data_IF_969941645919
#
_entry.id   IF_969941645919
#
_cell.length_a   1.000
_cell.length_b   1.000
_cell.length_c   1.000
_cell.angle_alpha   90.00
_cell.angle_beta   90.00
_cell.angle_gamma   90.00
#
_symmetry.space_group_name_H-M   'P 1'
#
loop_
_entity.id
_entity.type
_entity.pdbx_description
1 polymer ?
#
# COMPACT_ATOMS: atom_id res chain seq x y z
N UNK A 1 44.80 -88.11 79.34
CA UNK A 1 44.32 -87.55 78.25
C UNK A 1 43.39 -88.56 77.44
N UNK A 2 42.10 -87.61 76.61
CA UNK A 2 41.43 -86.85 77.06
C UNK A 2 40.26 -86.87 76.20
N UNK A 3 38.78 -86.72 76.47
CA UNK A 3 37.69 -86.52 75.90
C UNK A 3 38.11 -85.24 75.11
N UNK A 4 37.21 -84.76 73.68
CA UNK A 4 35.64 -85.07 74.03
C UNK A 4 34.78 -85.53 72.68
N UNK A 5 33.35 -85.89 73.12
CA UNK A 5 32.31 -85.42 72.46
C UNK A 5 31.87 -84.39 71.64
N UNK A 6 31.85 -84.70 70.48
CA UNK A 6 31.56 -83.78 69.12
C UNK A 6 30.06 -84.24 68.68
N UNK A 7 28.99 -82.70 69.50
CA UNK A 7 27.90 -82.60 69.62
C UNK A 7 26.93 -82.53 67.90
N UNK A 8 25.94 -83.34 68.08
CA UNK A 8 25.04 -82.82 67.15
C UNK A 8 24.69 -81.52 66.79
N UNK A 9 24.63 -81.02 65.38
CA UNK A 9 24.42 -79.97 64.63
C UNK A 9 22.93 -79.90 64.13
N UNK A 10 22.87 -79.54 65.31
CA UNK A 10 20.67 -78.83 65.46
C UNK A 10 20.64 -77.80 64.07
N UNK A 11 20.56 -78.18 63.10
CA UNK A 11 19.89 -76.93 62.40
C UNK A 11 19.21 -76.59 62.35
N UNK A 12 18.99 -75.14 62.40
CA UNK A 12 18.05 -74.41 63.00
C UNK A 12 17.03 -73.99 61.39
N UNK A 13 15.97 -74.37 61.53
CA UNK A 13 15.08 -73.75 60.42
C UNK A 13 15.07 -72.41 60.81
N UNK A 14 15.57 -71.71 59.51
CA UNK A 14 15.10 -70.88 59.75
C UNK A 14 13.58 -70.60 59.38
N UNK A 15 12.54 -70.13 60.31
CA UNK A 15 11.26 -70.34 59.98
C UNK A 15 11.32 -68.33 59.73
N UNK A 16 10.74 -68.79 58.13
CA UNK A 16 10.72 -68.01 57.25
C UNK A 16 9.30 -67.09 58.02
N UNK A 17 9.23 -66.05 58.63
CA UNK A 17 8.29 -65.00 59.05
C UNK A 17 6.88 -64.69 58.03
N UNK A 18 6.23 -65.38 57.47
CA UNK A 18 5.10 -64.90 57.06
C UNK A 18 4.78 -63.82 57.85
N UNK A 19 5.51 -62.23 57.00
CA UNK A 19 4.58 -61.33 57.37
C UNK A 19 3.05 -61.63 56.84
N UNK A 20 2.22 -61.62 58.04
CA UNK A 20 0.75 -61.43 57.70
C UNK A 20 0.50 -60.60 56.51
N UNK A 21 -0.30 -61.19 55.32
CA UNK A 21 -0.74 -60.01 54.70
C UNK A 21 -1.99 -59.13 55.47
N UNK A 22 -2.13 -58.39 55.76
CA UNK A 22 -2.89 -57.45 56.51
C UNK A 22 -3.54 -56.84 54.83
N UNK A 23 -4.64 -57.45 55.01
CA UNK A 23 -6.17 -56.73 54.04
C UNK A 23 -5.89 -55.23 54.44
N UNK A 24 -6.37 -54.63 52.91
CA UNK A 24 -6.91 -52.55 53.40
C UNK A 24 -7.59 -52.91 54.16
N UNK A 25 -8.14 -51.88 55.24
CA UNK A 25 -8.86 -51.15 55.47
C UNK A 25 -9.65 -50.81 55.12
N UNK A 26 -11.25 -50.62 55.13
CA UNK A 26 -12.24 -49.93 54.29
C UNK A 26 -11.87 -48.51 54.42
N UNK A 27 -11.41 -47.81 55.60
CA UNK A 27 -11.24 -46.29 55.82
C UNK A 27 -9.85 -46.33 54.45
N UNK A 28 -8.71 -47.31 54.64
CA UNK A 28 -7.53 -46.56 53.95
C UNK A 28 -7.97 -46.87 52.20
N UNK A 29 -8.89 -47.31 52.00
CA UNK A 29 -9.28 -47.39 50.15
C UNK A 29 -10.61 -46.27 50.27
N UNK A 30 -11.25 -45.62 50.80
CA UNK A 30 -11.67 -44.30 51.28
C UNK A 30 -10.98 -42.86 51.16
N UNK A 31 -9.72 -43.46 51.99
CA UNK A 31 -8.69 -42.13 51.82
C UNK A 31 -7.74 -41.88 50.29
N UNK A 32 -7.70 -43.33 49.78
CA UNK A 32 -6.95 -43.61 49.11
C UNK A 32 -7.46 -42.85 47.44
N UNK A 33 -9.32 -43.27 47.24
CA UNK A 33 -9.92 -42.95 46.63
C UNK A 33 -10.43 -41.21 46.56
N UNK A 34 -10.12 -40.84 48.02
CA UNK A 34 -10.50 -39.12 48.21
C UNK A 34 -9.48 -38.46 47.42
N UNK A 35 -7.54 -38.89 48.10
CA UNK A 35 -6.79 -38.43 47.86
C UNK A 35 -6.55 -38.64 45.81
N UNK A 36 -6.77 -39.55 45.12
CA UNK A 36 -7.05 -39.71 44.43
C UNK A 36 -7.89 -38.74 42.88
N UNK A 37 -8.83 -38.49 43.61
CA UNK A 37 -10.16 -37.79 43.41
C UNK A 37 -9.84 -36.17 43.32
N UNK A 38 -9.20 -35.78 44.94
CA UNK A 38 -8.35 -34.42 45.18
C UNK A 38 -7.26 -34.50 44.19
N UNK A 39 -6.50 -35.16 43.72
CA UNK A 39 -5.24 -34.94 42.86
C UNK A 39 -6.10 -35.04 41.34
N UNK A 40 -7.07 -35.42 40.46
CA UNK A 40 -7.64 -36.11 39.81
C UNK A 40 -7.79 -34.28 39.19
N UNK A 41 -8.86 -33.92 39.92
CA UNK A 41 -9.54 -32.40 40.06
C UNK A 41 -8.59 -31.28 39.84
N UNK A 42 -7.34 -31.01 40.47
CA UNK A 42 -6.44 -30.61 40.59
C UNK A 42 -5.79 -30.40 39.54
N UNK A 43 -5.19 -31.96 38.74
CA UNK A 43 -4.62 -31.92 37.50
C UNK A 43 -5.54 -31.91 36.40
N UNK A 44 -7.27 -31.60 36.71
CA UNK A 44 -7.99 -31.47 34.96
C UNK A 44 -8.36 -29.68 35.20
N UNK A 45 -8.23 -29.11 36.42
CA UNK A 45 -8.16 -27.67 36.44
C UNK A 45 -6.90 -27.12 35.67
N UNK A 46 -5.44 -27.72 36.08
CA UNK A 46 -4.37 -27.02 35.75
C UNK A 46 -4.67 -27.46 33.71
N UNK A 47 -4.93 -28.92 33.61
CA UNK A 47 -5.16 -28.71 31.88
C UNK A 47 -5.69 -27.99 31.62
N UNK A 48 -7.14 -27.77 32.03
CA UNK A 48 -8.59 -26.76 31.33
C UNK A 48 -7.56 -25.32 31.10
N UNK A 49 -6.60 -24.99 32.35
CA UNK A 49 -6.21 -23.66 32.37
C UNK A 49 -5.19 -23.48 31.43
N UNK A 50 -4.60 -24.50 31.03
CA UNK A 50 -3.35 -24.39 29.90
C UNK A 50 -3.98 -24.29 28.55
N UNK A 51 -5.32 -25.33 28.80
CA UNK A 51 -5.70 -25.38 27.04
C UNK A 51 -6.47 -23.87 26.78
N UNK A 52 -6.94 -23.15 27.63
CA UNK A 52 -7.38 -22.04 27.58
C UNK A 52 -6.48 -20.63 27.39
N UNK A 53 -4.98 -20.92 27.94
CA UNK A 53 -4.38 -19.82 27.88
C UNK A 53 -3.75 -20.24 26.47
N UNK A 54 -3.44 -21.66 25.74
CA UNK A 54 -2.96 -21.94 24.69
C UNK A 54 -3.96 -21.54 23.26
N UNK A 55 -5.08 -20.94 23.66
CA UNK A 55 -5.89 -21.05 22.72
C UNK A 55 -5.93 -19.38 22.86
N UNK A 56 -5.93 -18.46 23.80
CA UNK A 56 -5.76 -17.09 23.87
C UNK A 56 -4.62 -17.18 23.03
N UNK A 57 -3.43 -17.75 23.04
CA UNK A 57 -1.95 -17.76 22.44
C UNK A 57 -2.00 -17.38 21.03
N UNK A 58 -2.93 -18.89 20.72
CA UNK A 58 -3.17 -18.89 19.22
C UNK A 58 -3.72 -18.24 18.51
N UNK A 59 -4.62 -17.42 19.12
CA UNK A 59 -6.35 -15.85 18.56
C UNK A 59 -5.03 -14.69 19.00
N UNK A 60 -4.08 -14.83 19.37
CA UNK A 60 -3.23 -13.34 19.51
C UNK A 60 -2.22 -13.33 18.61
N UNK A 61 -1.81 -14.61 18.08
CA UNK A 61 -0.22 -15.00 17.10
C UNK A 61 -1.24 -14.79 15.99
N UNK A 62 -2.78 -15.31 15.60
CA UNK A 62 -3.22 -15.20 14.46
C UNK A 62 -3.79 -13.71 13.79
N UNK A 63 -4.16 -12.96 14.81
CA UNK A 63 -4.62 -11.31 14.71
C UNK A 63 -3.27 -10.80 14.41
N UNK A 64 -2.05 -11.10 14.92
CA UNK A 64 -0.62 -10.18 14.70
C UNK A 64 -0.04 -10.77 13.22
N UNK A 65 -0.19 -12.45 12.70
CA UNK A 65 0.04 -12.58 11.69
C UNK A 65 -1.13 -11.85 10.32
N UNK A 66 -2.30 -12.30 10.96
CA UNK A 66 -3.29 -11.60 9.60
C UNK A 66 -2.81 -9.71 9.08
N UNK A 67 -2.64 -9.06 10.51
CA UNK A 67 -2.40 -7.72 10.70
C UNK A 67 -0.96 -7.68 9.59
N UNK A 68 0.20 -8.32 9.46
CA UNK A 68 1.11 -8.01 9.23
C UNK A 68 1.39 -8.38 7.82
N UNK A 69 0.80 -9.61 7.52
CA UNK A 69 0.50 -9.99 6.04
C UNK A 69 -0.18 -8.97 5.46
N UNK A 70 -1.21 -8.50 5.88
CA UNK A 70 -2.23 -7.67 5.34
C UNK A 70 -1.04 -6.35 5.16
N UNK A 71 -0.63 -5.63 6.06
CA UNK A 71 0.24 -4.50 5.74
C UNK A 71 1.50 -4.55 4.91
N UNK A 72 2.17 -6.05 4.95
CA UNK A 72 3.11 -6.24 3.70
C UNK A 72 2.38 -6.43 2.61
N UNK A 73 0.66 -7.03 2.49
CA UNK A 73 0.73 -7.18 0.91
C UNK A 73 0.34 -5.72 -0.08
N UNK A 74 -0.14 -4.75 1.16
CA UNK A 74 -0.73 -3.40 1.05
C UNK A 74 0.57 -2.86 0.37
N UNK A 75 1.83 -2.76 1.09
CA UNK A 75 3.12 -2.09 0.63
C UNK A 75 3.78 -2.59 -0.59
N UNK A 76 3.64 -3.86 -0.62
CA UNK A 76 4.78 -4.48 -1.43
C UNK A 76 3.87 -3.78 -2.94
N UNK A 77 2.02 -3.98 -3.17
CA UNK A 77 1.65 -3.45 -4.26
C UNK A 77 1.68 -2.23 -4.49
N UNK A 78 1.82 -1.22 -3.94
CA UNK A 78 1.74 0.18 -3.28
C UNK A 78 3.36 0.60 -4.50
N UNK A 79 3.97 -0.55 -4.14
CA UNK A 79 5.59 -0.26 -4.37
C UNK A 79 5.55 -0.25 -5.92
N UNK A 80 4.96 -0.98 -6.67
CA UNK A 80 5.16 -1.68 -7.74
C UNK A 80 3.63 -0.59 -8.64
N UNK A 81 2.91 0.15 -8.51
CA UNK A 81 2.26 0.89 -8.87
C UNK A 81 2.83 2.04 -9.76
N UNK A 82 2.22 2.07 -10.86
CA UNK A 82 2.50 2.91 -12.62
C UNK A 82 1.43 3.67 -12.70
N UNK A 83 1.78 4.38 -13.73
CA UNK A 83 1.63 5.10 -15.14
C UNK A 83 1.89 5.08 -15.89
N UNK A 84 1.15 4.90 -17.13
CA UNK A 84 1.45 5.22 -18.56
C UNK A 84 0.53 5.99 -19.58
N UNK A 85 1.54 7.07 -20.10
CA UNK A 85 1.17 7.56 -21.22
C UNK A 85 1.21 6.78 -23.00
N UNK A 86 1.42 5.25 -22.48
CA UNK A 86 1.09 4.81 -23.81
C UNK A 86 -0.51 4.33 -24.29
N UNK A 87 -0.94 5.63 -24.79
CA UNK A 87 -2.42 5.87 -25.12
C UNK A 87 -2.70 6.47 -26.28
N UNK A 88 -3.79 5.76 -27.18
CA UNK A 88 -3.63 6.16 -28.70
C UNK A 88 -4.00 7.86 -28.70
N UNK A 89 -3.55 8.58 -29.57
CA UNK A 89 -3.68 9.93 -30.13
C UNK A 89 -4.98 10.52 -29.64
N UNK A 90 -5.70 9.40 -30.59
CA UNK A 90 -7.43 10.04 -30.64
C UNK A 90 -7.91 8.85 -29.19
N UNK A 91 -8.98 9.69 -28.93
CA UNK A 91 -9.11 9.21 -27.17
C UNK A 91 -10.39 8.38 -27.65
N UNK A 92 -10.98 8.25 -29.06
CA UNK A 92 -12.14 7.74 -29.51
C UNK A 92 -11.63 5.78 -29.26
N UNK A 93 -9.90 5.60 -29.47
CA UNK A 93 -9.46 4.19 -29.28
C UNK A 93 -9.10 4.05 -27.99
N UNK A 94 -9.20 5.26 -26.93
CA UNK A 94 -9.07 4.18 -25.28
C UNK A 94 -9.69 3.23 -24.76
N UNK A 95 -9.05 2.31 -24.79
CA UNK A 95 -9.33 0.94 -24.48
C UNK A 95 -9.16 0.64 -22.61
N UNK A 96 -8.04 1.48 -22.30
CA UNK A 96 -7.08 1.21 -20.89
C UNK A 96 -6.85 2.44 -20.80
N UNK A 97 -7.21 2.52 -19.72
CA UNK A 97 -6.59 3.76 -18.49
C UNK A 97 -5.62 3.29 -17.49
N UNK A 98 -4.17 3.61 -16.96
CA UNK A 98 -3.77 3.57 -16.09
C UNK A 98 -4.19 4.96 -14.76
N UNK A 99 -4.20 4.31 -13.75
CA UNK A 99 -4.72 5.54 -12.35
C UNK A 99 -3.64 5.01 -11.18
N UNK A 100 -4.02 6.04 -10.48
CA UNK A 100 -3.70 5.93 -8.79
C UNK A 100 -4.66 6.95 -8.26
N UNK A 101 -5.85 6.40 -7.97
CA UNK A 101 -6.83 7.38 -7.31
C UNK A 101 -7.48 6.72 -5.45
N UNK A 102 -7.10 7.79 -4.68
CA UNK A 102 -7.39 7.25 -3.46
C UNK A 102 -8.32 8.61 -2.81
N UNK A 103 -9.12 7.67 -2.51
CA UNK A 103 -10.13 8.84 -1.17
C UNK A 103 -10.40 8.69 -0.09
N UNK A 104 -10.81 9.44 0.90
CA UNK A 104 -10.02 9.41 2.71
C UNK A 104 -11.59 8.54 2.49
N UNK A 105 -11.48 8.10 3.33
CA UNK A 105 -13.36 8.01 3.91
C UNK A 105 -13.38 7.31 5.21
N UNK A 106 -14.04 7.41 6.00
CA UNK A 106 -13.95 7.16 7.40
C UNK A 106 -15.01 5.93 7.66
N UNK A 107 -14.80 4.48 8.22
CA UNK A 107 -13.25 4.63 9.14
C UNK A 107 -12.46 4.01 8.33
N UNK A 108 -12.53 3.54 7.04
CA UNK A 108 -11.33 3.17 6.10
C UNK A 108 -11.41 3.41 4.71
N UNK A 109 -10.44 4.33 4.34
CA UNK A 109 -9.51 4.65 2.81
C UNK A 109 -9.49 3.53 2.05
N UNK A 110 -9.77 4.51 0.78
CA UNK A 110 -10.01 3.47 -0.30
C UNK A 110 -8.75 3.96 -1.30
N UNK A 111 -8.44 2.93 -1.95
CA UNK A 111 -7.34 3.12 -3.15
C UNK A 111 -7.18 1.86 -4.20
N UNK A 112 -7.35 2.62 -5.30
CA UNK A 112 -7.57 1.98 -6.64
C UNK A 112 -6.33 2.20 -7.35
N UNK A 113 -5.66 1.37 -8.08
CA UNK A 113 -4.45 2.10 -8.60
C UNK A 113 -4.03 0.60 -9.38
N UNK A 114 -3.65 0.88 -10.57
CA UNK A 114 -2.54 0.43 -11.50
C UNK A 114 -0.91 -0.37 -11.24
N UNK A 115 -0.57 -1.77 -10.91
CA UNK A 115 0.17 -2.01 -10.51
C UNK A 115 1.33 -3.26 -11.85
N UNK A 116 2.57 -3.80 -11.24
CA UNK A 116 2.73 -4.58 -11.71
C UNK A 116 2.81 -5.98 -10.66
N UNK A 117 1.61 -6.21 -10.49
CA UNK A 117 1.70 -7.17 -9.32
C UNK A 117 0.50 -8.33 -9.89
N UNK A 118 0.41 -8.38 -11.18
CA UNK A 118 -0.40 -9.91 -11.41
C UNK A 118 0.70 -10.98 -11.59
N UNK A 119 0.27 -12.29 -11.04
CA UNK A 119 0.76 -13.45 -11.20
C UNK A 119 -0.12 -14.57 -12.23
N UNK A 120 0.69 -14.33 -13.24
CA UNK A 120 -0.14 -16.11 -13.94
C UNK A 120 0.38 -17.04 -13.71
N UNK A 121 -1.16 -17.83 -13.14
CA UNK A 121 -0.97 -19.36 -12.93
C UNK A 121 -1.42 -20.15 -13.66
N UNK A 122 -1.17 -20.06 -15.13
CA UNK A 122 -1.51 -21.24 -15.86
C UNK A 122 -0.70 -20.85 -17.38
N UNK A 123 -0.04 -21.67 -18.08
CA UNK A 123 0.71 -21.92 -19.40
C UNK A 123 -0.43 -21.05 -20.14
N UNK A 124 0.03 -20.38 -20.97
CA UNK A 124 -1.02 -19.69 -22.27
C UNK A 124 -2.23 -18.71 -22.10
N UNK A 125 -2.11 -18.27 -20.89
CA UNK A 125 -3.33 -17.34 -20.54
C UNK A 125 -3.18 -16.36 -21.02
N UNK A 126 -3.51 -15.13 -21.82
CA UNK A 126 -3.67 -13.92 -22.06
C UNK A 126 -3.44 -12.92 -21.03
N UNK A 127 -2.40 -13.05 -20.45
CA UNK A 127 -2.91 -12.24 -18.56
C UNK A 127 -1.40 -12.04 -18.59
N UNK A 128 -0.93 -10.77 -18.98
CA UNK A 128 -0.05 -9.79 -18.11
C UNK A 128 0.65 -9.81 -16.72
N UNK A 129 1.60 -9.20 -16.34
CA UNK A 129 1.93 -9.22 -14.72
C UNK A 129 1.40 -7.63 -14.23
N UNK A 130 1.05 -6.47 -15.38
CA UNK A 130 -0.21 -5.31 -15.29
C UNK A 130 -1.80 -6.00 -15.05
N UNK A 131 -1.60 -5.35 -13.78
CA UNK A 131 -3.30 -5.35 -13.32
C UNK A 131 -3.45 -3.96 -12.24
N UNK A 132 -5.10 -4.01 -12.36
CA UNK A 132 -6.14 -3.21 -11.10
C UNK A 132 -5.85 -3.56 -10.20
N UNK A 133 -5.58 -2.78 -8.96
CA UNK A 133 -5.80 -3.51 -6.97
C UNK A 133 -6.83 -2.37 -6.82
N UNK A 134 -7.61 -2.61 -5.95
CA UNK A 134 -8.26 -1.51 -5.03
C UNK A 134 -8.12 -2.38 -3.85
N UNK A 135 -8.18 -1.28 -2.11
CA UNK A 135 -8.16 -1.65 -1.59
C UNK A 135 -9.34 -0.78 -0.60
N UNK A 136 -10.15 -1.03 0.01
CA UNK A 136 -11.03 -1.16 0.96
C UNK A 136 -11.70 -1.81 1.94
N UNK A 137 -12.57 -1.20 2.38
CA UNK A 137 -13.16 -2.26 3.49
C UNK A 137 -14.26 -2.14 3.07
N UNK A 138 -15.16 -3.68 3.41
CA UNK A 138 -16.34 -4.17 3.38
C UNK A 138 -16.77 -4.34 4.62
N UNK A 139 -18.35 -4.39 5.27
CA UNK A 139 -19.06 -4.43 5.99
C UNK A 139 -19.19 -6.50 5.87
N UNK A 140 -18.91 -7.22 7.01
CA UNK A 140 -19.04 -8.35 6.79
C UNK A 140 -20.88 -9.07 7.03
N UNK A 141 -21.16 -10.13 5.79
CA UNK A 141 -22.15 -10.23 5.50
C UNK A 141 -22.88 -10.56 6.63
N UNK A 142 -22.36 -11.76 7.02
CA UNK A 142 -22.90 -11.96 8.51
C UNK A 142 -23.19 -11.25 9.55
N UNK A 143 -22.16 -9.92 10.18
CA UNK A 143 -21.86 -9.45 11.01
C UNK A 143 -21.98 -7.85 10.63
N UNK A 144 -22.88 -7.55 10.76
CA UNK A 144 -22.74 -5.94 10.35
C UNK A 144 -22.49 -5.27 11.30
N UNK A 145 -21.62 -5.11 12.44
CA UNK A 145 -20.68 -4.51 12.89
C UNK A 145 -19.18 -4.52 12.90
N UNK A 146 -18.80 -5.40 11.91
CA UNK A 146 -17.52 -6.24 11.56
C UNK A 146 -17.32 -5.47 10.38
N UNK A 147 -15.90 -5.15 10.49
CA UNK A 147 -15.71 -4.38 9.42
C UNK A 147 -14.51 -5.07 8.56
N UNK A 148 -14.01 -5.55 7.39
CA UNK A 148 -13.16 -6.48 6.86
C UNK A 148 -12.41 -5.34 5.79
N UNK A 149 -10.82 -5.16 5.72
CA UNK A 149 -10.13 -5.03 4.56
C UNK A 149 -10.21 -5.53 3.89
N UNK A 150 -10.59 -5.85 2.44
CA UNK A 150 -10.46 -6.21 1.01
C UNK A 150 -9.22 -5.55 0.31
N UNK A 151 -8.98 -6.31 -1.00
CA UNK A 151 -8.45 -6.25 -1.97
C UNK A 151 -9.03 -6.55 -3.13
N UNK A 152 -9.64 -5.99 -4.04
CA UNK A 152 -9.99 -6.24 -5.10
C UNK A 152 -8.56 -6.37 -6.44
N UNK A 153 -9.01 -7.17 -7.44
CA UNK A 153 -7.76 -7.22 -8.38
C UNK A 153 -8.45 -7.92 -9.89
N UNK A 154 -7.88 -6.99 -10.50
CA UNK A 154 -8.43 -7.23 -12.17
C UNK A 154 -7.24 -7.46 -12.53
N UNK A 155 -7.77 -9.09 -13.71
CA UNK A 155 -6.10 -9.11 -14.23
C UNK A 155 -6.11 -8.43 -15.45
N UNK A 156 -7.22 -7.71 -16.22
CA UNK A 156 -7.07 -6.79 -17.36
C UNK A 156 -7.15 -5.05 -17.03
N UNK A 157 -6.33 -4.28 -17.06
CA UNK A 157 -6.64 -2.90 -16.95
C UNK A 157 -7.80 -2.50 -18.68
N UNK A 158 -8.56 -1.54 -17.75
CA UNK A 158 -9.86 -1.21 -18.45
C UNK A 158 -10.10 0.35 -18.64
N UNK A 159 -11.12 0.69 -18.67
CA UNK A 159 -11.83 2.40 -18.55
C UNK A 159 -12.91 2.28 -17.20
N UNK A 160 -12.73 1.23 -16.46
CA UNK A 160 -13.52 1.27 -15.02
C UNK A 160 -12.86 0.79 -14.24
N UNK A 161 -11.43 1.36 -14.04
CA UNK A 161 -10.23 1.03 -13.19
C UNK A 161 -10.91 0.55 -11.63
N UNK A 162 -12.02 0.86 -11.33
CA UNK A 162 -12.37 1.23 -9.73
C UNK A 162 -13.47 -0.45 -9.92
N UNK A 163 -13.79 -1.15 -10.57
CA UNK A 163 -14.87 -1.76 -10.80
C UNK A 163 -14.32 -3.30 -11.24
N UNK A 164 -15.45 -4.35 -11.42
CA UNK A 164 -15.00 -5.94 -11.98
C UNK A 164 -13.78 -6.51 -10.82
N UNK A 165 -12.93 -7.47 -11.71
CA UNK A 165 -11.95 -7.78 -10.66
C UNK A 165 -12.91 -8.70 -9.63
N UNK A 166 -11.75 -9.71 -8.97
CA UNK A 166 -11.82 -10.51 -7.58
C UNK A 166 -11.52 -9.81 -6.86
N UNK A 167 -12.73 -9.73 -5.34
CA UNK A 167 -12.02 -9.43 -4.48
C UNK A 167 -12.34 -9.98 -3.40
N UNK A 168 -11.08 -10.24 -2.26
CA UNK A 168 -10.51 -10.95 -1.38
C UNK A 168 -10.18 -10.57 0.09
N UNK A 169 -10.64 -11.13 1.03
CA UNK A 169 -10.70 -10.56 2.43
C UNK A 169 -9.01 -10.56 3.00
N UNK A 170 -8.52 -9.42 3.21
CA UNK A 170 -6.75 -9.48 3.24
C UNK A 170 -6.83 -9.75 5.24
N UNK A 171 -7.70 -8.89 5.80
CA UNK A 171 -7.81 -9.13 7.45
C UNK A 171 -8.92 -8.52 7.94
N UNK A 172 -9.69 -9.41 8.95
CA UNK A 172 -11.38 -9.47 9.33
C UNK A 172 -11.04 -7.94 10.74
N UNK A 173 -11.84 -7.92 11.33
CA UNK A 173 -12.53 -7.16 12.09
C UNK A 173 -11.28 -6.16 12.10
N UNK A 174 -11.00 -5.34 11.17
CA UNK A 174 -10.53 -3.72 11.30
C UNK A 174 -11.21 -2.72 12.14
N UNK A 175 -10.53 -2.12 13.20
CA UNK A 175 -11.14 -0.93 13.66
C UNK A 175 -10.98 -0.21 12.30
N UNK A 176 -9.68 0.08 12.02
CA UNK A 176 -9.51 1.35 10.75
C UNK A 176 -8.49 1.00 9.98
N UNK A 177 -8.89 1.75 8.75
CA UNK A 177 -7.69 1.78 7.39
C UNK A 177 -7.71 3.50 6.97
N UNK A 178 -5.94 3.37 6.97
CA UNK A 178 -6.01 4.96 6.68
C UNK A 178 -4.40 5.45 5.60
N UNK A 179 -4.19 5.88 4.44
CA UNK A 179 -3.40 5.97 4.17
C UNK A 179 -3.07 8.09 3.59
N UNK A 180 -2.03 7.96 4.24
CA UNK A 180 -1.38 9.36 3.48
C UNK A 180 -0.30 9.32 2.20
N UNK A 181 -0.33 10.18 1.34
CA UNK A 181 0.03 10.72 0.25
C UNK A 181 1.35 11.60 0.16
N UNK A 182 2.72 11.41 0.48
CA UNK A 182 3.37 12.53 0.28
C UNK A 182 3.71 13.22 -1.19
N UNK A 183 3.18 14.37 -1.03
CA UNK A 183 3.58 15.32 -2.59
C UNK A 183 4.40 15.72 -2.55
N UNK A 184 5.54 15.45 -3.35
CA UNK A 184 6.99 15.66 -3.48
C UNK A 184 7.17 17.31 -4.00
N UNK A 185 6.09 17.50 -5.07
CA UNK A 185 6.06 19.13 -5.35
C UNK A 185 5.41 20.33 -3.80
N UNK A 186 4.89 19.75 -3.12
CA UNK A 186 4.12 20.71 -2.00
C UNK A 186 5.12 20.66 -0.69
N UNK A 187 5.63 19.18 -0.75
CA UNK A 187 6.64 18.55 0.61
C UNK A 187 5.35 18.12 1.68
N UNK A 188 4.24 18.46 1.43
CA UNK A 188 3.23 17.64 2.32
C UNK A 188 2.84 16.76 2.11
N UNK A 189 2.39 15.95 3.47
CA UNK A 189 1.22 14.99 3.15
C UNK A 189 -0.47 15.08 3.14
N UNK A 190 -0.88 14.45 2.32
CA UNK A 190 -2.17 14.91 1.95
C UNK A 190 -2.84 12.84 2.15
N UNK A 191 -4.41 13.49 2.52
CA UNK A 191 -5.05 12.14 2.86
C UNK A 191 -5.91 11.78 1.79
N UNK A 192 -5.34 12.22 0.50
CA UNK A 192 -6.64 11.67 -1.15
C UNK A 192 -4.98 12.34 -2.16
N UNK A 193 -5.55 11.32 -3.16
CA UNK A 193 -4.42 11.56 -4.53
C UNK A 193 -5.35 11.08 -5.30
N UNK A 194 -5.65 12.13 -6.65
CA UNK A 194 -5.94 11.26 -7.69
C UNK A 194 -5.30 12.00 -9.07
N UNK A 195 -4.59 10.82 -9.81
CA UNK A 195 -3.98 11.24 -10.87
C UNK A 195 -4.74 11.27 -12.37
N UNK A 196 -5.68 11.00 -12.23
CA UNK A 196 -6.44 11.73 -13.37
C UNK A 196 -7.27 13.02 -13.42
N UNK A 197 -7.29 13.79 -12.39
CA UNK A 197 -7.76 15.33 -11.83
C UNK A 197 -6.71 16.17 -12.66
N UNK A 198 -6.62 16.91 -13.97
CA UNK A 198 -5.86 17.55 -14.38
C UNK A 198 -5.38 18.75 -13.39
N UNK A 199 -5.67 19.10 -12.61
CA UNK A 199 -5.21 19.91 -11.65
C UNK A 199 -4.99 19.76 -10.88
N UNK A 200 -3.92 19.94 -10.74
CA UNK A 200 -2.69 18.95 -9.16
C UNK A 200 -1.95 17.83 -9.57
N UNK A 201 -2.63 16.89 -9.17
CA UNK A 201 -1.79 15.21 -9.46
C UNK A 201 -1.84 14.63 -10.52
N UNK A 202 -2.22 15.26 -11.70
CA UNK A 202 -2.23 14.71 -12.95
C UNK A 202 -1.25 13.51 -13.68
N UNK A 203 -1.14 12.62 -13.98
CA UNK A 203 0.17 12.01 -14.28
C UNK A 203 0.96 11.89 -13.22
N UNK A 204 0.94 12.06 -12.27
CA UNK A 204 1.88 11.75 -10.92
C UNK A 204 1.19 10.64 -9.77
N UNK A 205 2.36 10.23 -9.63
CA UNK A 205 2.37 9.12 -8.14
C UNK A 205 2.92 10.10 -7.13
N UNK A 206 2.62 9.84 -5.62
CA UNK A 206 2.84 9.67 -4.46
C UNK A 206 4.30 9.21 -4.61
N UNK A 207 5.52 10.36 -3.78
CA UNK A 207 6.72 9.63 -3.56
C UNK A 207 6.51 8.96 -2.34
N UNK A 208 5.55 8.86 -1.53
CA UNK A 208 5.91 7.63 -0.06
C UNK A 208 4.06 7.70 -0.26
N UNK A 209 3.77 6.30 0.45
CA UNK A 209 2.32 6.12 0.61
C UNK A 209 3.00 6.17 2.72
N UNK A 210 2.08 6.34 3.60
CA UNK A 210 1.90 6.07 5.28
C UNK A 210 0.66 5.16 5.07
N UNK A 211 1.13 4.18 5.45
CA UNK A 211 -0.01 3.25 5.48
C UNK A 211 -0.01 2.53 7.48
N UNK A 212 -1.96 3.05 7.52
CA UNK A 212 -1.90 2.43 8.79
C UNK A 212 -2.92 1.59 9.11
N UNK A 213 -2.90 0.91 9.48
CA UNK A 213 -3.88 0.03 10.02
C UNK A 213 -3.93 -0.72 11.06
N UNK A 214 -5.42 -0.68 11.75
CA UNK A 214 -5.63 -0.99 13.23
C UNK A 214 -6.89 -1.79 13.20
N UNK A 215 -6.27 -2.98 13.75
CA UNK A 215 -7.15 -4.34 13.89
C UNK A 215 -7.62 -4.29 15.80
N UNK A 216 -9.25 -4.83 15.61
CA UNK A 216 -9.43 -5.11 16.50
C UNK A 216 -8.85 -6.77 17.38
N UNK A 217 -9.30 -7.07 18.29
CA UNK A 217 -9.19 -8.44 19.07
C UNK A 217 -7.20 -8.60 19.45
N UNK A 218 -6.66 -7.46 19.89
CA UNK A 218 -5.90 -7.78 19.95
C UNK A 218 -5.80 -8.17 22.20
N UNK A 219 -4.75 -7.84 22.97
CA UNK A 219 -4.78 -8.40 24.83
C UNK A 219 -5.42 -7.79 24.91
N UNK A 220 -6.41 -8.63 25.56
CA UNK A 220 -7.75 -7.98 26.93
C UNK A 220 -8.99 -7.40 25.88
N UNK A 221 -8.45 -7.40 24.42
CA UNK A 221 -9.61 -6.43 23.77
C UNK A 221 -9.09 -5.26 23.15
N UNK A 222 -7.67 -4.91 23.69
CA UNK A 222 -7.16 -3.43 23.03
C UNK A 222 -6.95 -3.52 21.47
N UNK A 223 -6.65 -2.84 20.86
CA UNK A 223 -6.27 -2.37 19.07
C UNK A 223 -5.02 -2.94 19.30
N UNK A 224 -4.94 -3.49 17.60
CA UNK A 224 -3.49 -3.80 17.36
C UNK A 224 -3.43 -2.93 16.54
N UNK A 225 -2.37 -1.83 16.63
CA UNK A 225 -2.37 -0.86 15.02
C UNK A 225 -0.98 -1.16 14.76
N UNK A 226 -0.60 -1.50 13.13
CA UNK A 226 0.52 -1.44 12.35
C UNK A 226 0.67 -0.18 11.53
N UNK A 227 1.91 0.74 11.40
CA UNK A 227 2.13 1.12 10.97
C UNK A 227 3.82 1.20 9.55
N UNK A 228 3.36 1.47 8.37
CA UNK A 228 4.64 1.56 7.41
C UNK A 228 4.72 2.49 6.31
N UNK A 229 5.75 3.12 6.48
CA UNK A 229 5.70 3.94 5.14
C UNK A 229 6.92 3.68 4.35
N UNK A 230 6.06 3.51 2.66
CA UNK A 230 6.55 3.04 1.25
C UNK A 230 6.72 4.02 0.56
N UNK A 231 8.05 3.78 -0.10
CA UNK A 231 8.21 4.80 -1.41
C UNK A 231 7.56 4.11 -2.92
N UNK A 232 7.12 4.70 -3.19
CA UNK A 232 6.82 4.19 -4.70
C UNK A 232 7.93 4.84 -5.64
N UNK A 233 8.35 3.64 -5.83
CA UNK A 233 9.60 3.20 -7.31
C UNK A 233 9.50 4.54 -8.11
N UNK A 234 8.75 4.44 -9.04
CA UNK A 234 8.19 4.80 -10.38
C UNK A 234 6.90 6.88 -10.04
N UNK A 235 8.45 7.46 -10.21
CA UNK A 235 7.64 9.26 -10.05
C UNK A 235 7.44 9.65 -11.34
N UNK A 236 7.67 9.69 -12.49
CA UNK A 236 7.10 9.80 -13.82
C UNK A 236 6.36 8.57 -14.51
N UNK A 237 5.17 8.63 -15.40
CA UNK A 237 4.57 7.46 -16.14
C UNK A 237 5.66 7.36 -17.33
N UNK A 238 5.31 5.87 -18.01
CA UNK A 238 5.71 5.51 -18.35
C UNK A 238 4.92 6.18 -20.04
N UNK A 239 6.27 6.56 -20.86
CA UNK A 239 5.67 7.31 -22.15
C UNK A 239 7.05 7.12 -22.95
N UNK A 240 6.89 7.28 -24.40
CA UNK A 240 7.62 7.62 -25.48
C UNK A 240 8.79 8.69 -25.21
N UNK A 241 10.08 8.78 -25.40
CA UNK A 241 11.16 9.75 -24.96
C UNK A 241 10.83 11.00 -24.92
N UNK A 242 9.92 11.02 -26.27
CA UNK A 242 9.79 12.44 -26.49
C UNK A 242 8.54 13.68 -25.83
N UNK A 243 8.20 12.02 -24.84
CA UNK A 243 6.96 12.35 -23.87
C UNK A 243 7.47 12.39 -22.49
N UNK A 244 8.63 12.44 -22.24
CA UNK A 244 8.83 12.28 -20.85
C UNK A 244 10.01 13.49 -20.87
N UNK A 245 9.50 14.53 -19.59
CA UNK A 245 10.36 16.00 -19.40
C UNK A 245 11.52 15.73 -19.40
N UNK A 246 12.09 14.92 -18.12
CA UNK A 246 13.21 14.40 -17.98
C UNK A 246 14.19 13.95 -19.22
N UNK A 247 13.98 13.32 -20.52
CA UNK A 247 14.58 13.47 -21.80
C UNK A 247 14.08 14.26 -22.71
N UNK A 248 13.75 15.18 -23.12
CA UNK A 248 13.13 16.70 -23.79
C UNK A 248 14.26 17.03 -23.80
N UNK A 249 15.01 17.29 -22.76
CA UNK A 249 16.18 18.40 -22.84
C UNK A 249 17.63 17.79 -23.80
N UNK A 250 17.62 16.32 -23.61
CA UNK A 250 18.86 15.98 -24.28
C UNK A 250 18.89 15.54 -25.61
N UNK A 251 17.77 16.18 -26.52
CA UNK A 251 17.72 15.72 -27.38
C UNK A 251 17.53 16.73 -28.90
N UNK A 252 17.90 18.08 -28.43
CA UNK A 252 18.23 19.00 -28.88
C UNK A 252 19.92 19.79 -29.59
N UNK A 253 20.89 19.26 -28.84
CA UNK A 253 22.25 19.30 -29.47
C UNK A 253 22.55 18.59 -30.60
N UNK A 254 22.20 17.41 -31.30
CA UNK A 254 22.52 16.77 -31.74
C UNK A 254 22.03 17.44 -33.55
N UNK A 255 22.48 18.88 -34.21
CA UNK A 255 22.13 19.21 -35.11
C UNK A 255 22.71 18.39 -36.56
N UNK A 256 22.02 17.38 -37.34
CA UNK A 256 21.88 16.84 -39.10
C UNK A 256 21.30 17.98 -39.42
N UNK A 257 21.78 19.21 -40.18
CA UNK A 257 21.57 19.44 -41.24
C UNK A 257 20.94 18.72 -42.46
N UNK A 258 19.86 18.07 -42.63
CA UNK A 258 19.06 18.10 -44.06
C UNK A 258 18.86 19.15 -45.04
N UNK A 259 19.61 18.34 -46.06
CA UNK A 259 19.76 19.40 -46.94
C UNK A 259 18.21 19.41 -47.94
N UNK A 260 17.81 21.14 -48.05
CA UNK A 260 16.35 21.15 -48.66
C UNK A 260 17.08 21.13 -50.16
N UNK A 261 17.02 19.93 -50.82
CA UNK A 261 17.24 20.24 -52.33
C UNK A 261 16.36 19.20 -52.77
N UNK A 262 15.20 19.72 -54.23
CA UNK A 262 14.50 19.19 -54.95
C UNK A 262 12.35 18.87 -54.82
N UNK A 263 12.41 20.46 -55.09
CA UNK A 263 11.25 20.01 -56.25
C UNK A 263 11.25 21.41 -57.14
N UNK A 264 12.19 21.39 -58.58
CA UNK A 264 11.52 22.38 -59.54
C UNK A 264 11.13 21.15 -60.47
N UNK A 265 9.79 21.74 -60.68
CA UNK A 265 8.61 21.40 -61.82
C UNK A 265 7.95 22.43 -62.35
N UNK A 266 8.21 22.89 -63.37
CA UNK A 266 7.12 23.19 -64.38
C UNK A 266 5.81 23.92 -64.00
N UNK A 267 5.46 25.10 -64.19
CA UNK A 267 3.93 25.59 -65.26
C UNK A 267 4.68 26.24 -66.18
N UNK A 268 4.82 26.24 -66.98
CA UNK A 268 4.59 27.59 -68.12
C UNK A 268 2.98 27.77 -68.64
N UNK A 269 2.55 29.41 -68.38
CA UNK A 269 2.13 29.89 -69.56
C UNK A 269 1.53 31.60 -69.37
N UNK A 270 1.79 32.18 -70.73
CA UNK A 270 1.01 33.44 -70.88
C UNK A 270 1.48 34.51 -69.84
N UNK A 271 1.61 35.76 -70.63
CA UNK A 271 1.64 36.75 -71.26
C UNK A 271 0.76 37.78 -70.89
N UNK A 272 1.54 38.88 -70.76
CA UNK A 272 1.33 39.99 -71.59
C UNK A 272 0.69 41.22 -70.95
N UNK A 273 1.39 42.73 -71.14
CA UNK A 273 1.08 43.80 -70.81
C UNK A 273 1.73 44.87 -70.23
N UNK A 274 2.29 45.85 -71.32
CA UNK A 274 3.26 47.13 -71.06
C UNK A 274 2.77 48.02 -70.42
N UNK A 275 3.78 49.07 -70.01
CA UNK A 275 3.38 50.56 -69.85
C UNK A 275 3.21 51.43 -68.15
N UNK A 276 3.55 51.89 -67.19
CA UNK A 276 4.79 52.98 -67.95
C UNK A 276 5.27 54.15 -66.89
N UNK A 277 6.13 54.79 -67.21
CA UNK A 277 6.65 56.35 -66.00
C UNK A 277 7.10 56.27 -65.07
N UNK A 278 8.50 56.48 -65.21
CA UNK A 278 9.21 57.96 -64.60
C UNK A 278 9.23 58.73 -63.69
N UNK A 279 10.08 58.63 -62.76
CA UNK A 279 10.92 59.71 -61.89
C UNK A 279 10.25 60.21 -60.82
N UNK A 280 11.10 60.42 -59.93
CA UNK A 280 12.05 61.55 -59.31
C UNK A 280 13.06 61.61 -58.27
N UNK A 281 14.25 62.23 -58.27
CA UNK A 281 15.59 62.20 -56.99
C UNK A 281 14.65 62.97 -55.74
N UNK A 282 15.72 62.92 -54.49
CA UNK A 282 15.44 63.60 -53.82
C UNK A 282 16.31 63.27 -52.66
N UNK A 283 17.73 63.35 -52.12
CA UNK A 283 18.42 63.70 -51.41
C UNK A 283 17.70 64.15 -49.95
N UNK A 284 18.31 64.08 -48.44
CA UNK A 284 17.97 64.71 -47.35
C UNK A 284 18.48 63.43 -46.22
N UNK A 285 19.75 64.08 -45.88
CA UNK A 285 20.46 63.78 -44.64
C UNK A 285 20.46 64.73 -43.63
N UNK A 286 20.83 64.13 -42.07
CA UNK A 286 21.28 64.86 -41.33
C UNK A 286 20.71 64.78 -39.97
N UNK A 287 21.35 63.65 -38.83
CA UNK A 287 21.77 63.48 -37.37
C UNK A 287 20.60 63.98 -36.00
N UNK A 288 21.23 63.26 -34.98
CA UNK A 288 20.95 64.02 -33.72
C UNK A 288 19.74 62.21 -32.93
N UNK A 289 21.00 61.69 -32.64
CA UNK A 289 21.70 62.02 -30.85
C UNK A 289 21.44 61.57 -30.07
N UNK A 290 21.34 60.94 -29.08
CA UNK A 290 21.84 61.04 -27.30
C UNK A 290 20.54 60.40 -26.74
N UNK A 291 20.61 59.04 -26.70
CA UNK A 291 20.89 58.77 -24.86
C UNK A 291 20.60 59.11 -23.92
N UNK A 292 19.44 58.19 -23.14
CA UNK A 292 19.19 57.49 -21.60
C UNK A 292 19.11 58.84 -20.89
N UNK A 293 18.20 58.11 -19.22
CA UNK A 293 18.45 57.89 -18.62
C UNK A 293 17.46 59.67 -17.74
N UNK A 294 16.58 58.72 -16.66
CA UNK A 294 16.69 58.40 -14.78
C UNK A 294 15.57 59.81 -14.12
N UNK A 295 15.22 59.23 -13.31
CA UNK A 295 14.74 59.73 -12.18
C UNK A 295 13.32 60.00 -11.74
N UNK A 296 12.78 59.46 -10.44
CA UNK A 296 11.62 60.20 -10.12
C UNK A 296 11.06 59.17 -8.84
N UNK A 297 10.93 58.77 -7.98
CA UNK A 297 10.50 59.41 -6.34
C UNK A 297 8.95 58.89 -6.17
N UNK A 298 9.18 57.72 -5.25
CA UNK A 298 8.47 58.23 -4.01
C UNK A 298 7.25 58.28 -3.59
N UNK A 299 6.92 57.18 -2.74
CA UNK A 299 5.31 57.56 -2.59
C UNK A 299 5.14 56.41 -1.70
N UNK A 300 5.16 57.00 0.25
CA UNK A 300 5.07 55.61 1.29
C UNK A 300 3.20 55.68 1.73
N UNK A 301 3.07 54.55 2.35
CA UNK A 301 1.36 54.35 2.75
C UNK A 301 1.61 53.19 3.47
N UNK A 302 2.32 52.69 4.95
CA UNK A 302 1.53 51.92 5.36
C UNK A 302 0.17 51.99 6.01
N UNK A 303 -0.86 51.09 6.65
CA UNK A 303 -1.58 50.95 7.32
C UNK A 303 -1.80 49.44 7.28
N UNK A 304 -2.18 49.30 8.83
CA UNK A 304 -2.40 47.92 9.36
C UNK A 304 -3.64 47.89 9.44
N UNK A 305 -4.46 46.34 9.98
CA UNK A 305 -5.92 46.40 10.58
C UNK A 305 -5.88 44.94 10.34
N UNK A 306 -5.65 44.17 11.73
CA UNK A 306 -6.26 42.74 11.69
C UNK A 306 -7.81 43.02 12.26
N UNK A 307 -8.16 41.64 13.23
CA UNK A 307 -9.94 41.02 12.70
C UNK A 307 -10.75 41.11 13.30
N UNK A 308 -12.17 40.44 13.08
CA UNK A 308 -13.04 40.32 13.62
C UNK A 308 -13.48 38.78 12.97
N UNK A 309 -14.00 38.30 14.18
CA UNK A 309 -14.34 37.37 14.79
C UNK A 309 -16.08 37.48 14.89
N UNK A 310 -17.24 36.20 14.30
CA UNK A 310 -18.65 35.72 15.04
C UNK A 310 -19.61 36.10 13.82
N UNK A 311 -20.54 35.24 13.57
CA UNK A 311 -21.83 35.85 12.72
C UNK A 311 -22.45 33.71 12.81
N UNK A 312 -23.29 33.76 14.00
CA UNK A 312 -24.28 32.70 14.16
C UNK A 312 -25.65 32.66 13.29
N UNK A 313 -26.24 32.05 13.32
CA UNK A 313 -27.49 31.64 12.83
C UNK A 313 -27.92 32.23 11.39
N UNK A 314 -28.24 31.44 10.81
CA UNK A 314 -29.99 30.79 10.99
C UNK A 314 -30.23 29.31 11.26
#
# INVERSE_FOLDING_TARGET
>A
MSTPRVLSRRRRRASAARRGEAGLTLVEVLISISILALIGTLIYGAFDGMNRTRRGIGQMSDRYHQGRQALSRVARELQTAFLSRHMPLDQNYLVRKTIFIAEDSSPADRVDFTAFAHRRLMSDAHESDQTEIGFFAVRDPEQRNKLDLVRRESKFIDLEPERGGVVNVLAEDIDSFSLQYFDPMTGEWTDSWDSSQVTGQYDRLPLQVWITLVLRGGPGGQLIKFETKVPIAMQVPLGWADQNPNTSSQSQNGGVQSGNDVNSALNSASQGGLSGGMGNTGNGRVQGGGATRGGGMTGTGMSAGSPSTRGTRQ
#
